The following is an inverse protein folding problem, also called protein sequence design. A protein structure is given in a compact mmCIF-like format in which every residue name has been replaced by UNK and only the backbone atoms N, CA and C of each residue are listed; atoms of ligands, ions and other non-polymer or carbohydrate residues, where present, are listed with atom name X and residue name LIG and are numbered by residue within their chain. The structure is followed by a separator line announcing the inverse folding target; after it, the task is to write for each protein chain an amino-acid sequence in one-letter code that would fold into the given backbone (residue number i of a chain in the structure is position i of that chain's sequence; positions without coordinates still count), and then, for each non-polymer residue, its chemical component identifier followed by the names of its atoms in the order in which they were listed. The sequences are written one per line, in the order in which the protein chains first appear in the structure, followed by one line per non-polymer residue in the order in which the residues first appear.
data_IF_734320459769
#
_entry.id   IF_734320459769
#
_cell.length_a   1.000
_cell.length_b   1.000
_cell.length_c   1.000
_cell.angle_alpha   90.00
_cell.angle_beta   90.00
_cell.angle_gamma   90.00
#
_symmetry.space_group_name_H-M   'P 1'
#
loop_
_entity.id
_entity.type
_entity.pdbx_description
1 polymer ?
#
# COMPACT_ATOMS: atom_id res chain seq x y z
N UNK A 1 18.17 30.52 26.83
CA UNK A 1 18.91 29.24 26.42
C UNK A 1 18.47 28.23 26.05
N UNK A 2 18.01 28.46 24.74
CA UNK A 2 17.14 27.16 24.16
C UNK A 2 17.55 25.57 23.98
N UNK A 3 16.67 24.94 24.74
CA UNK A 3 17.35 23.75 24.78
C UNK A 3 15.94 23.05 24.10
N UNK A 4 16.24 23.00 22.59
CA UNK A 4 15.15 22.51 21.64
C UNK A 4 15.53 20.82 21.80
N UNK A 5 14.61 20.47 22.60
CA UNK A 5 14.61 18.89 22.98
C UNK A 5 14.02 18.08 21.83
N UNK A 6 15.59 18.00 20.47
CA UNK A 6 14.78 17.41 19.34
C UNK A 6 14.00 15.93 20.04
N UNK A 7 13.24 15.46 20.32
CA UNK A 7 11.89 14.70 20.79
C UNK A 7 12.25 13.68 19.41
N UNK A 8 13.38 12.79 19.29
CA UNK A 8 13.69 11.43 18.94
C UNK A 8 11.95 10.85 18.95
N UNK A 9 11.63 11.00 17.32
CA UNK A 9 10.47 10.37 17.47
C UNK A 9 10.81 9.26 16.84
N UNK A 10 11.42 8.59 17.89
CA UNK A 10 11.41 6.74 17.50
C UNK A 10 10.37 6.42 16.76
N UNK A 11 10.17 6.60 15.84
CA UNK A 11 9.12 5.97 14.93
C UNK A 11 9.62 4.26 15.49
N UNK A 12 8.17 4.04 16.26
CA UNK A 12 8.50 2.24 16.76
C UNK A 12 7.66 1.88 15.69
N UNK A 13 8.13 1.15 15.06
CA UNK A 13 8.03 0.10 13.75
C UNK A 13 6.29 -0.23 13.85
N UNK A 14 6.02 -0.51 14.43
CA UNK A 14 4.20 -0.86 15.13
C UNK A 14 3.56 0.49 14.89
N UNK A 15 4.13 1.55 15.11
CA UNK A 15 3.29 2.93 14.06
C UNK A 15 3.19 2.63 13.03
N UNK A 16 4.28 2.60 12.27
CA UNK A 16 4.45 2.56 10.65
C UNK A 16 3.38 1.54 10.04
N UNK A 17 3.66 0.30 10.70
CA UNK A 17 2.80 -1.20 10.19
C UNK A 17 1.39 -0.29 10.61
N UNK A 18 0.92 -0.10 11.31
CA UNK A 18 -0.52 0.71 11.61
C UNK A 18 -1.30 1.82 10.56
N UNK A 19 0.04 2.61 10.38
CA UNK A 19 -0.47 3.67 9.45
C UNK A 19 -0.19 3.32 7.72
N UNK A 20 0.56 2.14 7.35
CA UNK A 20 0.47 1.52 6.28
C UNK A 20 -0.97 0.73 6.31
N UNK A 21 -0.94 0.25 7.24
CA UNK A 21 -2.80 -0.59 7.04
C UNK A 21 -3.82 0.48 6.92
N UNK A 22 -3.82 1.26 7.81
CA UNK A 22 -4.90 2.63 7.48
C UNK A 22 -4.61 3.10 5.72
N UNK A 23 -3.39 3.51 5.78
CA UNK A 23 -3.61 3.85 4.31
C UNK A 23 -4.11 2.53 2.88
N UNK A 24 -3.53 1.56 3.32
CA UNK A 24 -4.08 0.33 2.45
C UNK A 24 -5.92 0.57 2.73
N UNK A 25 -6.52 0.32 3.60
CA UNK A 25 -8.11 0.25 3.66
C UNK A 25 -8.61 1.77 3.19
N UNK A 26 -8.16 2.61 3.60
CA UNK A 26 -8.78 4.21 2.97
C UNK A 26 -8.24 3.95 1.26
N UNK A 27 -7.26 3.53 0.52
CA UNK A 27 -6.89 3.53 -0.71
C UNK A 27 -7.86 2.18 -0.87
N UNK A 28 -8.14 0.78 -1.03
CA UNK A 28 -9.27 0.11 -1.37
C UNK A 28 -10.62 0.56 -1.35
N UNK A 29 -11.55 1.64 -0.23
CA UNK A 29 -12.62 2.17 -0.14
C UNK A 29 -12.17 3.16 -0.98
N UNK A 30 -11.45 4.34 -1.47
CA UNK A 30 -11.62 5.08 -1.89
C UNK A 30 -11.94 4.67 -3.97
N UNK A 31 -11.14 3.32 -3.94
CA UNK A 31 -11.19 2.54 -5.18
C UNK A 31 -12.78 2.14 -5.50
N UNK A 32 -12.97 1.54 -4.41
CA UNK A 32 -14.46 0.93 -4.45
C UNK A 32 -15.84 2.05 -4.73
N UNK A 33 -15.35 3.25 -3.97
CA UNK A 33 -15.69 4.01 -3.87
C UNK A 33 -16.05 5.05 -5.68
N UNK A 34 -15.15 5.50 -5.71
CA UNK A 34 -14.87 5.93 -7.20
C UNK A 34 -15.55 5.26 -8.11
N UNK A 35 -15.34 3.98 -8.46
CA UNK A 35 -16.10 2.91 -9.28
C UNK A 35 -17.98 2.75 -8.99
N UNK A 36 -18.17 3.22 -7.86
CA UNK A 36 -19.16 3.10 -7.64
C UNK A 36 -20.30 4.36 -8.02
N UNK A 37 -19.66 5.73 -7.90
CA UNK A 37 -19.93 6.74 -8.07
C UNK A 37 -19.50 6.75 -10.03
N UNK A 38 -19.37 6.11 -10.57
CA UNK A 38 -18.81 6.21 -12.12
C UNK A 38 -19.94 5.31 -12.76
N UNK A 39 -19.93 4.13 -12.31
CA UNK A 39 -20.78 2.77 -12.26
C UNK A 39 -22.27 3.15 -12.10
N UNK A 40 -22.54 3.71 -10.74
CA UNK A 40 -23.96 3.19 -10.18
C UNK A 40 -24.17 1.78 -9.73
N UNK A 41 -23.27 1.24 -9.69
CA UNK A 41 -23.81 -0.55 -9.54
C UNK A 41 -23.17 -1.34 -8.51
N UNK A 42 -23.32 -2.16 -7.58
CA UNK A 42 -22.55 -2.49 -6.28
C UNK A 42 -21.80 -3.55 -7.10
N UNK A 43 -22.77 -4.47 -7.85
CA UNK A 43 -21.66 -5.66 -8.49
C UNK A 43 -20.23 -5.36 -9.20
N UNK A 44 -20.55 -4.59 -10.18
CA UNK A 44 -19.15 -3.53 -10.34
C UNK A 44 -18.43 -3.18 -9.77
N UNK A 45 -18.52 -2.62 -8.66
CA UNK A 45 -17.75 -2.08 -7.51
C UNK A 45 -16.63 -2.80 -7.29
N UNK A 46 -17.67 -4.61 -6.43
CA UNK A 46 -17.32 -5.10 -6.25
C UNK A 46 -16.37 -6.20 -6.82
N UNK A 47 -16.87 -6.32 -8.10
CA UNK A 47 -15.66 -7.04 -8.85
C UNK A 47 -14.69 -6.52 -9.00
N UNK A 48 -14.47 -4.72 -9.46
CA UNK A 48 -13.25 -4.10 -8.88
C UNK A 48 -12.23 -3.95 -8.38
N UNK A 49 -12.88 -4.08 -7.25
CA UNK A 49 -12.75 -4.03 -5.82
C UNK A 49 -11.50 -5.18 -5.95
N UNK A 50 -12.27 -6.58 -5.97
CA UNK A 50 -11.37 -7.76 -6.00
C UNK A 50 -10.51 -7.93 -6.75
N UNK A 51 -10.71 -7.25 -8.23
CA UNK A 51 -9.69 -7.47 -9.20
C UNK A 51 -8.17 -6.78 -9.11
N UNK A 52 -8.95 -5.15 -8.09
CA UNK A 52 -7.79 -4.30 -7.41
C UNK A 52 -6.56 -5.23 -6.47
N UNK A 53 -7.21 -6.22 -5.83
CA UNK A 53 -6.17 -7.22 -5.46
C UNK A 53 -5.65 -8.14 -5.62
N UNK A 54 -6.07 -8.95 -6.54
CA UNK A 54 -5.88 -10.06 -7.47
C UNK A 54 -4.57 -9.21 -8.25
N UNK A 55 -4.63 -8.30 -8.92
CA UNK A 55 -4.04 -7.70 -9.74
C UNK A 55 -2.18 -7.26 -9.16
N UNK A 56 -2.92 -6.70 -7.80
CA UNK A 56 -2.01 -6.56 -6.64
C UNK A 56 -0.82 -7.63 -6.29
N UNK A 57 -1.51 -8.82 -5.79
CA UNK A 57 -0.72 -9.91 -5.70
C UNK A 57 0.25 -10.53 -7.28
N UNK A 58 -0.82 -10.74 -8.48
CA UNK A 58 0.15 -10.55 -9.18
C UNK A 58 1.16 -9.99 -10.06
N UNK A 59 1.25 -8.65 -9.77
CA UNK A 59 2.18 -7.50 -9.97
C UNK A 59 3.10 -7.53 -8.77
N UNK A 60 3.08 -8.12 -7.41
CA UNK A 60 3.82 -7.96 -6.47
C UNK A 60 4.26 -9.28 -6.68
N UNK A 61 4.07 -10.25 -7.33
CA UNK A 61 4.60 -11.80 -7.66
C UNK A 61 5.53 -11.22 -8.73
N UNK A 62 5.15 -10.58 -9.80
CA UNK A 62 6.15 -10.40 -10.71
C UNK A 62 7.06 -9.40 -10.25
N UNK A 63 7.16 -8.25 -9.37
CA UNK A 63 8.03 -7.44 -9.13
C UNK A 63 9.24 -8.04 -8.42
N UNK A 64 8.64 -8.98 -7.35
CA UNK A 64 9.61 -9.65 -6.58
C UNK A 64 10.46 -10.48 -7.31
N UNK A 65 9.75 -11.24 -8.48
CA UNK A 65 10.69 -12.08 -9.35
C UNK A 65 11.28 -11.47 -10.23
N UNK A 66 11.29 -10.18 -10.89
CA UNK A 66 11.88 -9.26 -11.48
C UNK A 66 12.97 -8.97 -10.81
N UNK A 67 12.68 -8.22 -9.40
CA UNK A 67 13.67 -7.82 -8.59
C UNK A 67 15.02 -8.93 -7.92
N UNK A 68 14.09 -10.36 -7.98
CA UNK A 68 15.35 -11.56 -7.36
C UNK A 68 16.20 -11.71 -8.81
N UNK A 69 15.89 -11.16 -9.68
CA UNK A 69 16.65 -11.34 -11.26
C UNK A 69 17.24 -10.02 -11.33
N UNK A 70 17.16 -8.93 -10.77
CA UNK A 70 18.20 -7.73 -10.71
C UNK A 70 19.06 -7.88 -9.35
N UNK A 71 20.05 -8.51 -9.89
CA UNK A 71 21.30 -8.55 -8.88
C UNK A 71 22.37 -6.84 -8.16
N UNK A 72 21.01 -6.30 -7.90
CA UNK A 72 21.59 -4.42 -7.69
C UNK A 72 22.20 -4.58 -6.17
N UNK A 73 23.39 -4.45 -6.08
CA UNK A 73 23.48 -4.60 -4.32
C UNK A 73 24.25 -6.11 -3.82
N UNK A 74 24.33 -6.99 -4.70
CA UNK A 74 25.39 -7.88 -4.09
C UNK A 74 26.72 -7.16 -4.49
N UNK A 75 27.08 -6.93 -3.01
CA UNK A 75 28.64 -6.65 -2.70
C UNK A 75 28.62 -7.98 -1.99
N UNK A 76 30.02 -8.61 -2.79
CA UNK A 76 30.81 -9.60 -2.68
C UNK A 76 32.08 -8.78 -2.21
#
# INVERSE_FOLDING_TARGET
MKKDKHKKIIDTHKRSIVKSISWRIIATLTTIILVFIFTKSFIISFGVGFFEITLKIIIYYYHERAWNKITWGKNE
#
